data_IF_616775687568
#
_entry.id   IF_616775687568
#
_cell.length_a   1.000
_cell.length_b   1.000
_cell.length_c   1.000
_cell.angle_alpha   90.00
_cell.angle_beta   90.00
_cell.angle_gamma   90.00
#
_symmetry.space_group_name_H-M   'P 1'
#
loop_
_entity.id
_entity.type
_entity.pdbx_description
1 polymer ?
#
# COMPACT_ATOMS: atom_id res chain seq x y z
N UNK A 1 -27.23 -17.71 71.36
CA UNK A 1 -27.41 -16.07 71.67
C UNK A 1 -27.07 -15.76 70.34
N UNK A 2 -28.51 -14.77 70.34
CA UNK A 2 -28.95 -13.50 69.63
C UNK A 2 -28.17 -11.78 69.52
N UNK A 3 -28.07 -11.33 68.46
CA UNK A 3 -28.53 -9.81 68.48
C UNK A 3 -27.28 -8.95 67.65
N UNK A 4 -27.64 -8.17 66.71
CA UNK A 4 -27.05 -6.93 66.27
C UNK A 4 -25.94 -6.79 65.17
N UNK A 5 -26.07 -6.05 64.76
CA UNK A 5 -26.68 -5.13 63.78
C UNK A 5 -25.70 -3.99 62.87
N UNK A 6 -26.39 -3.82 61.26
CA UNK A 6 -26.37 -2.97 60.86
C UNK A 6 -25.77 -2.70 59.50
N UNK A 7 -27.43 -2.01 58.44
CA UNK A 7 -26.97 -1.98 57.10
C UNK A 7 -26.52 -0.48 57.21
N UNK A 8 -26.15 0.07 56.30
CA UNK A 8 -26.69 1.53 55.88
C UNK A 8 -27.85 1.34 54.22
N UNK A 9 -28.49 2.58 54.26
CA UNK A 9 -29.59 2.54 53.11
C UNK A 9 -29.03 2.70 51.40
N UNK A 10 -29.82 2.57 50.78
CA UNK A 10 -29.71 2.52 49.55
C UNK A 10 -30.47 4.31 49.23
N UNK A 11 -29.50 5.11 48.44
CA UNK A 11 -29.80 6.59 48.50
C UNK A 11 -30.43 7.19 46.78
N UNK A 12 -31.89 7.12 46.59
CA UNK A 12 -32.60 7.63 45.46
C UNK A 12 -32.30 8.82 44.45
N UNK A 13 -31.90 8.46 42.96
CA UNK A 13 -32.55 9.12 42.01
C UNK A 13 -31.87 10.30 41.06
N UNK A 14 -31.97 11.04 40.37
CA UNK A 14 -33.02 11.11 39.38
C UNK A 14 -32.89 10.24 38.25
N UNK A 15 -34.47 10.11 37.59
CA UNK A 15 -34.73 9.70 36.22
C UNK A 15 -34.27 10.92 35.01
N UNK A 16 -34.14 10.69 33.90
CA UNK A 16 -34.71 11.04 32.83
C UNK A 16 -33.83 10.79 31.56
N UNK A 17 -33.63 10.81 30.24
CA UNK A 17 -35.20 10.48 29.39
C UNK A 17 -34.69 8.99 28.22
N UNK A 18 -35.46 8.20 27.87
CA UNK A 18 -35.43 7.43 26.72
C UNK A 18 -36.05 7.81 25.66
N UNK A 19 -35.89 7.56 24.30
CA UNK A 19 -35.93 8.33 23.14
C UNK A 19 -37.12 8.07 22.34
N UNK A 20 -37.42 9.06 21.62
CA UNK A 20 -38.28 9.19 20.09
C UNK A 20 -38.09 9.55 19.16
N UNK A 21 -38.09 8.59 17.83
CA UNK A 21 -38.28 8.86 16.44
C UNK A 21 -39.60 9.76 16.22
N UNK A 22 -39.64 10.74 14.97
CA UNK A 22 -40.51 10.99 14.64
C UNK A 22 -39.95 11.88 12.99
N UNK A 23 -40.45 10.70 12.09
CA UNK A 23 -40.06 11.55 10.82
C UNK A 23 -41.21 12.17 10.59
N UNK A 24 -40.58 13.14 9.58
CA UNK A 24 -42.25 13.76 8.85
C UNK A 24 -41.30 14.89 7.90
N UNK A 25 -42.40 14.13 6.57
CA UNK A 25 -42.43 14.94 5.35
C UNK A 25 -42.26 16.54 5.23
N UNK A 26 -42.05 17.04 3.61
CA UNK A 26 -42.83 17.94 2.61
C UNK A 26 -40.87 18.98 2.60
N UNK A 27 -40.98 19.27 1.33
CA UNK A 27 -41.50 19.52 0.31
C UNK A 27 -40.98 19.44 -1.17
N UNK A 28 -41.29 19.20 -2.01
CA UNK A 28 -40.89 19.13 -3.69
C UNK A 28 -40.82 20.60 -4.26
N UNK A 29 -39.84 21.03 -4.79
CA UNK A 29 -39.78 22.20 -5.59
C UNK A 29 -38.87 22.13 -6.97
N UNK A 30 -39.41 21.37 -8.21
CA UNK A 30 -39.55 22.10 -9.46
C UNK A 30 -38.22 22.55 -10.10
N UNK A 31 -37.83 21.87 -11.07
CA UNK A 31 -37.67 22.29 -12.89
C UNK A 31 -37.61 23.51 -13.17
N UNK A 32 -36.83 24.23 -13.64
CA UNK A 32 -36.66 24.91 -14.79
C UNK A 32 -35.07 24.52 -15.78
N UNK A 33 -35.15 23.72 -16.76
CA UNK A 33 -35.04 23.25 -18.39
C UNK A 33 -34.63 24.92 -19.20
N UNK A 34 -33.77 24.39 -19.68
CA UNK A 34 -32.89 24.95 -21.38
C UNK A 34 -32.96 26.69 -21.70
N UNK A 35 -32.03 26.81 -21.88
CA UNK A 35 -32.09 27.58 -23.49
C UNK A 35 -30.34 27.90 -23.53
N UNK A 36 -30.20 26.77 -24.63
CA UNK A 36 -28.63 27.68 -25.68
C UNK A 36 -29.72 28.41 -26.30
N UNK A 37 -28.83 29.58 -27.11
CA UNK A 37 -29.27 29.55 -28.43
C UNK A 37 -27.89 29.24 -29.30
N UNK A 38 -27.59 28.74 -30.66
CA UNK A 38 -27.06 28.69 -31.40
C UNK A 38 -26.93 29.76 -32.18
N UNK A 39 -25.90 30.13 -33.06
CA UNK A 39 -25.25 30.88 -34.39
C UNK A 39 -25.98 32.15 -35.15
N UNK A 40 -25.21 32.72 -35.70
CA UNK A 40 -25.31 33.59 -36.77
C UNK A 40 -24.03 33.32 -37.12
N UNK A 41 -23.59 32.81 -38.65
CA UNK A 41 -22.63 32.96 -39.09
C UNK A 41 -22.46 34.34 -40.35
N UNK A 42 -21.31 34.85 -40.74
CA UNK A 42 -20.88 35.04 -42.02
C UNK A 42 -19.56 35.93 -41.95
N UNK A 43 -18.60 35.08 -42.34
CA UNK A 43 -17.65 35.03 -43.58
C UNK A 43 -17.09 36.44 -44.53
N UNK A 44 -16.29 36.77 -44.42
CA UNK A 44 -14.98 36.51 -44.88
C UNK A 44 -13.75 37.15 -45.37
N UNK A 45 -12.47 36.31 -45.08
CA UNK A 45 -11.52 37.29 -45.14
C UNK A 45 -9.79 36.95 -45.10
N UNK A 46 -9.25 36.70 -46.08
CA UNK A 46 -8.36 35.34 -46.65
C UNK A 46 -7.22 36.15 -45.16
N UNK A 47 -6.47 34.69 -44.66
CA UNK A 47 -4.90 34.78 -44.52
C UNK A 47 -4.34 32.96 -44.23
N UNK A 48 -4.42 32.80 -44.95
CA UNK A 48 -3.73 31.38 -44.94
C UNK A 48 -2.48 31.57 -45.21
N UNK A 49 -1.76 30.36 -44.36
CA UNK A 49 -0.16 30.10 -44.12
C UNK A 49 -0.27 29.22 -42.74
N UNK A 50 0.30 28.55 -42.65
CA UNK A 50 1.41 28.25 -41.56
C UNK A 50 1.07 27.69 -40.18
N UNK A 51 0.20 26.55 -39.90
CA UNK A 51 0.52 26.03 -38.78
C UNK A 51 -0.23 24.51 -38.47
N UNK A 52 -0.03 23.71 -39.32
CA UNK A 52 -0.42 22.17 -39.80
C UNK A 52 0.27 21.64 -40.14
N UNK A 53 1.59 21.16 -39.86
CA UNK A 53 2.56 20.35 -40.65
C UNK A 53 3.85 19.76 -39.06
N UNK A 54 3.67 19.57 -37.77
CA UNK A 54 4.47 18.96 -37.05
C UNK A 54 4.54 17.73 -36.44
N UNK A 55 3.38 17.17 -36.85
CA UNK A 55 3.15 15.68 -36.52
C UNK A 55 3.24 14.39 -37.55
N UNK A 56 3.81 14.66 -38.54
CA UNK A 56 4.19 13.47 -39.53
C UNK A 56 5.36 13.82 -40.16
N UNK A 57 6.30 13.47 -39.41
CA UNK A 57 7.37 12.23 -39.87
C UNK A 57 7.83 11.11 -38.51
N UNK A 58 7.77 9.87 -39.30
CA UNK A 58 8.18 8.82 -38.59
C UNK A 58 10.08 8.49 -38.92
N UNK A 59 10.94 8.66 -37.85
CA UNK A 59 12.23 8.57 -38.41
C UNK A 59 12.40 6.92 -38.70
N UNK A 60 12.94 6.48 -40.09
CA UNK A 60 13.16 4.79 -39.86
C UNK A 60 13.85 4.48 -39.04
N UNK A 61 13.41 2.88 -38.36
CA UNK A 61 14.39 1.87 -37.97
C UNK A 61 15.84 2.13 -38.09
N UNK A 62 16.65 2.04 -37.21
CA UNK A 62 17.78 1.76 -37.87
C UNK A 62 19.12 1.87 -36.05
N UNK A 63 18.37 1.12 -36.14
CA UNK A 63 19.02 0.31 -34.28
C UNK A 63 19.38 -0.80 -34.43
N UNK A 64 19.61 -1.95 -35.35
CA UNK A 64 19.87 -2.84 -35.40
C UNK A 64 21.51 -3.24 -35.74
N UNK A 65 22.38 -2.78 -35.23
CA UNK A 65 23.78 -3.03 -35.35
C UNK A 65 24.82 -2.50 -34.24
N UNK A 66 25.61 -2.67 -33.79
CA UNK A 66 26.56 -4.27 -33.05
C UNK A 66 26.58 -4.22 -31.65
N UNK A 67 26.93 -4.90 -30.55
CA UNK A 67 27.56 -5.33 -29.54
C UNK A 67 28.66 -4.91 -28.99
N UNK A 68 28.78 -4.87 -27.94
CA UNK A 68 29.84 -4.84 -26.75
C UNK A 68 29.11 -5.57 -25.24
N UNK A 69 29.77 -6.40 -25.05
CA UNK A 69 29.29 -7.35 -23.68
C UNK A 69 29.54 -6.93 -22.62
N UNK A 70 28.62 -6.93 -21.09
CA UNK A 70 28.98 -7.31 -19.91
C UNK A 70 28.31 -8.37 -19.72
N UNK A 71 28.06 -9.41 -18.73
CA UNK A 71 27.39 -10.29 -17.66
C UNK A 71 26.97 -9.72 -17.02
N UNK A 72 25.66 -8.84 -17.49
CA UNK A 72 24.48 -8.57 -16.53
C UNK A 72 23.73 -10.25 -16.46
N UNK A 73 23.38 -10.63 -15.48
CA UNK A 73 22.40 -12.00 -15.66
C UNK A 73 21.25 -11.65 -14.94
N UNK A 74 20.69 -10.52 -16.14
CA UNK A 74 19.31 -10.43 -15.91
C UNK A 74 18.71 -11.57 -15.62
N UNK A 75 17.62 -11.96 -14.55
CA UNK A 75 16.79 -12.70 -14.34
C UNK A 75 15.89 -12.88 -15.47
N UNK A 76 15.77 -14.49 -15.99
CA UNK A 76 15.52 -15.14 -17.51
C UNK A 76 14.03 -14.80 -17.21
N UNK A 77 13.40 -14.25 -18.04
CA UNK A 77 11.81 -14.19 -17.91
C UNK A 77 11.30 -15.32 -19.19
N UNK A 78 11.08 -16.17 -17.95
CA UNK A 78 10.67 -17.58 -19.13
C UNK A 78 9.09 -16.77 -20.09
N UNK A 79 9.37 -17.30 -21.39
CA UNK A 79 8.57 -17.32 -22.08
C UNK A 79 7.87 -19.06 -21.92
N UNK A 80 6.68 -18.27 -21.43
CA UNK A 80 5.35 -19.55 -21.46
C UNK A 80 4.27 -18.99 -21.93
N UNK A 81 3.82 -19.32 -23.17
CA UNK A 81 2.46 -19.82 -23.40
C UNK A 81 1.18 -18.99 -23.83
N UNK A 82 0.56 -18.40 -24.29
CA UNK A 82 -0.98 -18.67 -24.30
C UNK A 82 -1.73 -17.22 -23.92
N UNK A 83 -1.05 -15.97 -24.54
CA UNK A 83 -1.77 -14.61 -24.95
C UNK A 83 -2.94 -14.71 -23.47
N UNK A 84 -1.49 -13.97 -22.23
CA UNK A 84 -2.17 -13.62 -21.05
C UNK A 84 -2.71 -12.18 -21.64
N UNK A 85 -3.86 -11.97 -20.88
CA UNK A 85 -4.74 -10.41 -21.27
C UNK A 85 -3.76 -10.18 -20.04
N UNK A 86 -2.66 -9.50 -20.18
CA UNK A 86 -1.62 -9.00 -19.70
C UNK A 86 -2.16 -6.98 -19.53
N UNK A 87 -2.64 -6.79 -17.98
CA UNK A 87 -3.00 -5.36 -18.35
C UNK A 87 -1.93 -4.33 -17.78
N UNK A 88 -1.03 -4.64 -17.25
CA UNK A 88 0.06 -3.87 -17.12
C UNK A 88 1.17 -4.88 -16.44
N UNK A 89 2.56 -4.43 -16.98
CA UNK A 89 3.67 -4.79 -16.68
C UNK A 89 4.79 -3.47 -15.96
N UNK A 90 5.77 -3.91 -15.48
CA UNK A 90 6.85 -2.66 -15.36
C UNK A 90 8.07 -3.43 -14.07
N UNK A 91 9.37 -2.91 -14.03
CA UNK A 91 9.46 -2.61 -12.93
C UNK A 91 9.18 -2.14 -11.72
N UNK A 92 9.24 -1.98 -10.17
CA UNK A 92 8.97 -1.46 -9.30
C UNK A 92 9.80 0.31 -8.90
N UNK A 93 10.74 0.39 -9.73
CA UNK A 93 11.33 1.61 -9.93
C UNK A 93 10.63 2.68 -10.42
N UNK A 94 9.31 1.86 -11.61
CA UNK A 94 9.20 2.93 -12.88
C UNK A 94 7.61 2.41 -12.15
N UNK A 95 6.96 1.83 -11.42
CA UNK A 95 5.88 0.95 -11.25
C UNK A 95 5.77 0.33 -9.96
N UNK A 96 5.28 1.11 -8.65
CA UNK A 96 5.85 0.62 -7.33
C UNK A 96 5.18 -0.19 -6.82
N UNK A 97 4.98 -1.12 -6.12
CA UNK A 97 4.36 -2.12 -5.67
C UNK A 97 2.60 -1.60 -4.82
N UNK A 98 2.39 -0.64 -4.48
CA UNK A 98 1.65 0.23 -3.56
C UNK A 98 1.11 0.55 -4.68
N UNK A 99 1.71 1.25 -6.06
CA UNK A 99 0.74 1.93 -7.27
C UNK A 99 -0.08 0.47 -7.81
N UNK A 100 0.42 -0.47 -8.49
CA UNK A 100 0.57 -2.10 -8.44
C UNK A 100 -1.18 -2.11 -8.16
N UNK A 101 -0.73 -2.61 -6.57
CA UNK A 101 -2.45 -2.76 -5.62
C UNK A 101 -2.63 -1.87 -5.59
N UNK A 102 -2.59 -0.24 -5.82
CA UNK A 102 -4.00 0.56 -5.72
C UNK A 102 -4.90 0.60 -7.55
N UNK A 103 -4.06 0.29 -8.48
CA UNK A 103 -4.79 0.11 -10.15
C UNK A 103 -5.57 -1.07 -9.58
N UNK A 104 -5.03 -2.32 -9.41
CA UNK A 104 -6.10 -3.29 -9.03
C UNK A 104 -7.50 -2.92 -8.22
N UNK A 105 -7.06 -2.61 -7.14
CA UNK A 105 -8.43 -1.93 -5.90
C UNK A 105 -9.08 -1.24 -7.05
N UNK A 106 -9.11 0.02 -7.49
CA UNK A 106 -9.32 1.39 -8.19
C UNK A 106 -10.10 0.61 -9.39
N UNK A 107 -9.86 0.18 -10.16
CA UNK A 107 -10.08 -0.81 -11.38
C UNK A 107 -10.85 -2.16 -11.38
N UNK A 108 -11.09 -2.60 -10.22
CA UNK A 108 -11.44 -4.00 -9.78
C UNK A 108 -11.18 -5.02 -10.56
N UNK A 109 -10.43 -5.32 -10.39
CA UNK A 109 -9.32 -6.30 -11.09
C UNK A 109 -10.07 -7.66 -10.96
N UNK A 110 -9.75 -8.48 -11.72
CA UNK A 110 -9.47 -9.74 -11.23
C UNK A 110 -8.67 -10.71 -12.21
N UNK A 111 -7.78 -11.40 -11.19
CA UNK A 111 -6.61 -12.19 -12.09
C UNK A 111 -5.43 -12.11 -11.19
N UNK A 112 -4.20 -12.24 -11.56
CA UNK A 112 -2.48 -12.50 -10.96
C UNK A 112 -1.99 -11.44 -11.41
N UNK A 113 -1.39 -10.95 -10.22
CA UNK A 113 0.02 -10.34 -9.69
C UNK A 113 1.19 -11.22 -9.69
N UNK A 114 1.64 -11.11 -10.69
CA UNK A 114 2.70 -12.18 -10.49
C UNK A 114 4.36 -10.82 -10.07
N UNK A 115 5.69 -11.51 -9.18
CA UNK A 115 6.31 -10.35 -9.26
C UNK A 115 7.33 -11.84 -9.19
N UNK A 116 8.67 -11.00 -10.35
CA UNK A 116 9.31 -12.06 -10.71
C UNK A 116 10.88 -11.11 -10.15
N UNK A 117 11.98 -11.45 -9.08
CA UNK A 117 12.58 -11.08 -8.45
C UNK A 117 14.11 -12.17 -8.21
N UNK A 118 14.55 -12.11 -7.50
CA UNK A 118 15.87 -13.41 -7.44
C UNK A 118 15.55 -14.79 -6.99
N UNK A 119 14.41 -15.04 -6.24
CA UNK A 119 13.75 -16.58 -6.20
C UNK A 119 12.47 -16.85 -6.76
N UNK A 120 11.89 -17.45 -6.60
CA UNK A 120 10.91 -18.00 -6.94
C UNK A 120 9.58 -17.17 -7.10
N UNK A 121 8.66 -17.47 -8.21
CA UNK A 121 8.19 -16.04 -8.22
C UNK A 121 6.81 -16.25 -7.40
N UNK A 122 6.78 -14.65 -6.70
CA UNK A 122 5.24 -14.67 -5.84
C UNK A 122 4.25 -14.17 -6.76
N UNK A 123 3.01 -14.60 -6.69
CA UNK A 123 1.63 -14.67 -7.43
C UNK A 123 1.04 -14.08 -5.96
N UNK A 124 -0.04 -12.94 -6.61
CA UNK A 124 -0.77 -12.70 -5.35
C UNK A 124 -2.14 -12.47 -6.67
N UNK A 125 -3.28 -13.04 -5.93
CA UNK A 125 -4.80 -13.32 -6.72
C UNK A 125 -5.35 -12.24 -6.30
N UNK A 126 -6.02 -11.62 -7.34
CA UNK A 126 -7.05 -10.55 -6.73
C UNK A 126 -8.44 -10.92 -7.72
N UNK A 127 -9.55 -10.40 -6.84
CA UNK A 127 -10.58 -11.01 -7.49
C UNK A 127 -11.73 -9.88 -7.01
N UNK A 128 -12.68 -8.89 -8.15
CA UNK A 128 -13.37 -7.61 -7.82
C UNK A 128 -12.65 -6.29 -7.59
N UNK A 129 -10.95 -6.23 -7.20
CA UNK A 129 -10.31 -5.69 -6.60
C UNK A 129 -9.91 -5.74 -5.56
N UNK A 130 -10.50 -6.70 -4.48
CA UNK A 130 -9.96 -7.14 -3.65
C UNK A 130 -9.22 -8.44 -3.43
N UNK A 131 -8.08 -8.23 -2.44
CA UNK A 131 -6.90 -9.38 -2.00
C UNK A 131 -7.54 -10.70 -1.81
N UNK A 132 -7.01 -11.71 -2.58
CA UNK A 132 -7.61 -13.16 -2.07
C UNK A 132 -6.38 -14.07 -1.31
N UNK A 133 -5.18 -13.92 -1.81
CA UNK A 133 -3.83 -14.35 -1.32
C UNK A 133 -2.83 -14.07 -2.46
N UNK A 134 -1.41 -14.38 -0.92
CA UNK A 134 -0.17 -14.27 -2.35
C UNK A 134 0.16 -15.67 -1.96
N UNK A 135 0.96 -16.55 -2.81
CA UNK A 135 1.44 -17.51 -3.17
C UNK A 135 2.64 -17.64 -4.14
N UNK A 136 3.83 -18.49 -4.11
CA UNK A 136 4.19 -19.06 -4.91
C UNK A 136 4.50 -21.06 -5.14
N UNK A 137 5.06 -21.22 -5.86
CA UNK A 137 5.41 -22.16 -6.09
C UNK A 137 6.85 -23.06 -5.70
N UNK A 138 7.15 -22.64 -4.92
CA UNK A 138 8.19 -22.80 -3.51
C UNK A 138 7.44 -22.66 -2.26
N UNK A 139 7.39 -23.89 -2.24
CA UNK A 139 6.59 -24.07 -0.54
C UNK A 139 7.44 -23.87 0.95
N UNK A 140 9.21 -24.06 0.24
CA UNK A 140 9.63 -23.56 1.55
C UNK A 140 10.09 -22.26 1.44
N UNK A 141 10.01 -21.54 0.47
CA UNK A 141 10.00 -20.19 0.54
C UNK A 141 8.60 -19.81 1.03
N UNK A 142 7.31 -20.30 0.49
CA UNK A 142 5.80 -20.06 1.39
C UNK A 142 6.11 -20.38 2.38
N UNK A 143 6.47 -21.38 3.06
CA UNK A 143 6.22 -21.98 4.54
C UNK A 143 7.57 -22.18 5.01
N UNK A 144 8.94 -21.40 5.08
CA UNK A 144 10.19 -21.80 5.81
C UNK A 144 10.19 -22.62 6.95
N UNK A 145 9.50 -22.38 8.03
CA UNK A 145 9.21 -23.18 9.19
C UNK A 145 8.43 -24.00 9.52
N UNK A 146 7.84 -24.81 10.27
CA UNK A 146 6.78 -25.18 10.85
C UNK A 146 5.67 -25.17 11.87
N UNK A 147 4.63 -24.52 11.32
CA UNK A 147 3.63 -24.44 12.43
C UNK A 147 2.69 -25.38 12.79
N UNK A 148 2.79 -24.86 14.53
CA UNK A 148 2.45 -25.98 15.19
C UNK A 148 1.19 -26.35 14.67
N UNK A 149 0.30 -26.49 13.80
CA UNK A 149 -1.17 -26.71 13.44
C UNK A 149 -0.52 -28.09 12.64
N UNK A 150 0.54 -27.78 12.21
CA UNK A 150 0.94 -29.21 11.54
C UNK A 150 1.84 -30.21 12.02
N UNK A 151 2.23 -30.03 13.72
CA UNK A 151 2.32 -31.13 14.49
C UNK A 151 2.39 -32.08 14.59
N UNK A 152 0.92 -32.31 14.43
CA UNK A 152 -0.18 -33.80 14.58
C UNK A 152 -0.70 -33.92 13.16
N UNK A 153 0.23 -33.36 11.58
CA UNK A 153 -0.77 -34.12 11.02
C UNK A 153 0.66 -35.20 10.22
N UNK A 154 0.22 -36.24 9.57
CA UNK A 154 1.11 -37.12 8.96
C UNK A 154 1.98 -36.27 7.61
N UNK A 155 3.23 -36.43 8.24
CA UNK A 155 4.25 -35.86 7.33
C UNK A 155 4.52 -36.24 5.54
N UNK A 156 3.60 -37.28 5.25
CA UNK A 156 3.55 -37.61 4.12
C UNK A 156 2.58 -36.97 3.07
N UNK A 157 1.37 -36.88 4.02
CA UNK A 157 0.01 -36.10 3.56
C UNK A 157 0.88 -34.25 3.78
N UNK A 158 1.87 -33.59 4.68
CA UNK A 158 1.80 -32.35 4.54
C UNK A 158 3.19 -32.54 2.69
N UNK A 159 3.80 -33.52 3.02
CA UNK A 159 4.98 -33.85 1.45
C UNK A 159 3.97 -33.83 0.46
N UNK A 160 2.91 -33.96 0.26
CA UNK A 160 2.16 -34.63 -1.07
C UNK A 160 1.39 -32.85 -1.45
N UNK A 161 0.67 -32.56 0.10
CA UNK A 161 0.22 -31.28 -0.65
C UNK A 161 1.08 -29.78 -1.03
N UNK A 162 2.61 -30.35 -0.11
CA UNK A 162 3.67 -29.02 -0.33
C UNK A 162 4.18 -29.42 -2.03
N UNK A 163 4.46 -30.84 -2.39
CA UNK A 163 4.05 -31.40 -3.71
C UNK A 163 3.25 -30.57 -4.51
N UNK A 164 1.63 -30.40 -4.50
CA UNK A 164 0.66 -30.21 -5.51
C UNK A 164 1.00 -28.79 -5.31
N UNK A 165 1.21 -27.99 -4.27
CA UNK A 165 1.77 -26.32 -4.49
C UNK A 165 2.96 -26.11 -5.09
N UNK A 166 4.34 -26.57 -5.35
CA UNK A 166 4.83 -26.83 -6.05
C UNK A 166 4.47 -26.83 -7.89
N UNK A 167 3.32 -27.31 -7.98
CA UNK A 167 2.92 -28.13 -9.71
C UNK A 167 2.14 -26.86 -9.86
N UNK A 168 1.20 -26.68 -8.78
CA UNK A 168 -0.25 -25.60 -9.00
C UNK A 168 -0.24 -24.25 -8.43
N UNK A 169 0.52 -24.10 -7.77
CA UNK A 169 0.96 -22.74 -7.15
C UNK A 169 -0.17 -22.47 -6.13
N UNK A 170 -1.10 -23.18 -5.65
CA UNK A 170 -2.59 -23.53 -4.87
C UNK A 170 -1.61 -23.40 -3.36
N UNK A 171 -1.73 -22.90 -2.09
CA UNK A 171 -0.85 -22.80 -0.53
C UNK A 171 -1.62 -24.23 -0.71
N UNK A 172 -0.70 -25.13 0.01
CA UNK A 172 -0.45 -26.85 0.68
C UNK A 172 -1.67 -26.49 1.56
N UNK A 173 -1.59 -25.52 2.44
CA UNK A 173 -3.08 -25.48 3.67
C UNK A 173 -4.12 -25.56 3.68
N UNK A 174 -5.06 -24.99 2.08
CA UNK A 174 -5.78 -24.87 1.49
C UNK A 174 -6.60 -26.80 1.05
N UNK A 175 -5.06 -27.12 0.24
CA UNK A 175 -5.34 -28.54 0.25
C UNK A 175 -4.95 -29.52 1.43
N UNK A 176 -4.66 -28.95 2.43
CA UNK A 176 -4.29 -30.16 4.04
C UNK A 176 -5.88 -29.85 4.55
N UNK A 177 -6.68 -28.91 4.38
CA UNK A 177 -8.04 -28.59 4.38
C UNK A 177 -8.60 -29.07 3.89
N UNK A 178 -8.79 -29.04 2.76
CA UNK A 178 -10.02 -30.11 1.56
C UNK A 178 -9.82 -31.80 2.13
N UNK A 179 -8.49 -32.00 2.27
CA UNK A 179 -7.93 -33.63 2.76
C UNK A 179 -8.49 -33.86 4.13
N UNK A 180 -9.48 -32.82 5.03
CA UNK A 180 -9.14 -32.61 6.29
C UNK A 180 -8.69 -33.04 7.22
N UNK A 181 -7.40 -32.57 6.80
CA UNK A 181 -6.10 -33.14 7.54
C UNK A 181 -5.93 -31.94 8.45
N UNK A 182 -6.23 -30.66 8.24
CA UNK A 182 -6.35 -29.64 9.17
C UNK A 182 -7.38 -28.97 9.07
N UNK A 183 -8.31 -28.33 10.08
CA UNK A 183 -9.66 -27.92 10.28
C UNK A 183 -9.36 -26.50 9.02
N UNK A 184 -10.23 -25.85 8.19
CA UNK A 184 -10.60 -24.91 7.54
C UNK A 184 -9.59 -23.67 7.87
N UNK A 185 -10.57 -22.95 8.90
CA UNK A 185 -10.24 -21.63 9.49
C UNK A 185 -8.86 -21.56 9.95
N UNK A 186 -7.77 -22.21 10.47
CA UNK A 186 -6.73 -22.37 10.91
C UNK A 186 -5.79 -22.75 9.23
N UNK A 187 -6.40 -22.84 8.48
CA UNK A 187 -5.73 -23.32 7.03
C UNK A 187 -5.77 -21.80 6.45
N UNK A 188 -7.07 -20.98 6.88
CA UNK A 188 -7.24 -19.77 6.02
C UNK A 188 -6.63 -18.71 6.62
N UNK A 189 -6.22 -18.95 8.10
CA UNK A 189 -5.89 -17.83 8.66
C UNK A 189 -3.77 -18.00 8.23
N UNK A 190 -3.54 -19.09 8.12
CA UNK A 190 -2.15 -19.62 7.90
C UNK A 190 -1.83 -19.23 6.22
N UNK A 191 -2.95 -19.42 5.46
CA UNK A 191 -2.52 -18.86 3.96
C UNK A 191 -2.70 -17.38 4.36
N UNK A 192 -3.49 -16.54 5.00
CA UNK A 192 -3.14 -15.41 5.24
C UNK A 192 -2.13 -14.40 5.64
N UNK A 193 -1.22 -15.46 6.37
CA UNK A 193 -0.44 -15.04 7.34
C UNK A 193 0.89 -15.11 6.29
N UNK A 194 1.06 -16.30 6.14
CA UNK A 194 1.92 -16.66 5.41
C UNK A 194 2.22 -16.20 3.56
N UNK A 195 0.89 -15.91 3.35
CA UNK A 195 0.75 -15.11 1.96
C UNK A 195 2.00 -13.80 2.22
N UNK A 196 0.88 -12.43 3.56
CA UNK A 196 1.57 -11.42 3.61
C UNK A 196 2.72 -11.82 3.91
N UNK A 197 3.71 -12.95 4.61
CA UNK A 197 4.91 -12.65 4.67
C UNK A 197 5.47 -12.85 3.74
N UNK A 198 4.92 -14.38 2.68
CA UNK A 198 5.74 -14.03 1.68
C UNK A 198 6.18 -12.96 0.82
N UNK A 199 4.39 -11.92 0.50
CA UNK A 199 4.42 -10.31 0.11
C UNK A 199 5.39 -9.63 0.49
N UNK A 200 5.69 -9.92 1.74
CA UNK A 200 6.55 -8.62 2.80
C UNK A 200 8.28 -9.00 1.84
N UNK A 201 8.54 -9.70 1.04
CA UNK A 201 9.48 -10.28 1.19
C UNK A 201 10.04 -8.82 -0.37
N UNK A 202 9.08 -8.75 -0.81
CA UNK A 202 9.02 -8.20 -2.22
C UNK A 202 8.95 -6.18 -1.85
N UNK A 203 8.68 -6.45 -1.06
CA UNK A 203 9.07 -4.23 -0.52
C UNK A 203 10.26 -3.97 -0.17
N UNK A 204 11.19 -5.34 0.01
CA UNK A 204 12.84 -5.09 0.31
C UNK A 204 13.10 -5.27 -1.01
N UNK A 205 12.87 -6.25 -2.18
CA UNK A 205 13.37 -6.46 -3.27
C UNK A 205 14.05 -5.79 -4.13
N UNK A 206 15.23 -5.49 -4.59
CA UNK A 206 15.42 -3.89 -6.02
C UNK A 206 14.97 -4.72 -6.78
N UNK A 207 14.69 -3.76 -7.42
CA UNK A 207 14.05 -3.76 -9.28
C UNK A 207 13.21 -5.26 -9.74
N UNK A 208 12.30 -5.67 -8.22
CA UNK A 208 11.13 -6.55 -8.73
C UNK A 208 10.40 -6.48 -10.35
N UNK A 209 10.45 -7.24 -11.06
CA UNK A 209 9.68 -7.05 -12.29
C UNK A 209 7.92 -7.96 -11.98
N UNK A 210 7.38 -6.95 -12.27
CA UNK A 210 5.85 -7.57 -11.74
C UNK A 210 5.00 -7.13 -12.94
N UNK A 211 3.98 -8.09 -12.83
CA UNK A 211 2.61 -8.47 -14.29
C UNK A 211 1.63 -8.16 -13.41
N UNK A 212 0.75 -7.97 -14.16
CA UNK A 212 -1.12 -8.31 -13.95
C UNK A 212 -1.42 -8.76 -15.00
N UNK A 213 -1.97 -10.49 -14.79
CA UNK A 213 -2.38 -11.05 -15.91
C UNK A 213 -3.85 -10.87 -15.47
N UNK A 214 -4.94 -10.63 -16.73
CA UNK A 214 -6.79 -10.78 -15.88
C UNK A 214 -7.09 -12.38 -16.69
N UNK A 215 -7.57 -12.69 -15.68
CA UNK A 215 -8.92 -13.77 -15.53
C UNK A 215 -7.64 -15.63 -15.88
N UNK A 216 -7.06 -15.22 -14.65
CA UNK A 216 -6.55 -16.42 -14.56
C UNK A 216 -6.94 -17.61 -13.73
N UNK A 217 -6.19 -19.08 -14.53
CA UNK A 217 -7.45 -20.38 -14.34
C UNK A 217 -6.90 -20.80 -12.21
N UNK A 218 -6.10 -19.68 -12.12
CA UNK A 218 -6.24 -19.95 -10.61
C UNK A 218 -6.87 -19.77 -9.36
N UNK A 219 -7.68 -18.93 -10.15
CA UNK A 219 -8.92 -18.50 -9.16
C UNK A 219 -10.26 -19.18 -8.75
N UNK A 220 -9.84 -20.45 -9.48
CA UNK A 220 -11.16 -21.72 -9.56
C UNK A 220 -10.90 -22.20 -8.08
N UNK A 221 -9.37 -22.33 -7.69
CA UNK A 221 -9.49 -22.70 -6.46
C UNK A 221 -9.41 -21.88 -4.93
N UNK A 222 -9.91 -20.58 -5.63
CA UNK A 222 -9.92 -19.40 -4.54
C UNK A 222 -11.12 -19.73 -4.05
N UNK A 223 -12.09 -20.03 -4.29
CA UNK A 223 -13.91 -19.47 -4.06
C UNK A 223 -13.98 -19.80 -2.27
N UNK A 224 -13.25 -20.47 -1.56
CA UNK A 224 -13.18 -20.64 -0.29
C UNK A 224 -12.73 -19.50 0.61
N UNK A 225 -11.29 -19.25 0.39
CA UNK A 225 -10.66 -18.21 1.17
C UNK A 225 -11.57 -16.48 0.51
N UNK A 226 -11.82 -15.93 2.36
CA UNK A 226 -12.07 -14.45 2.56
C UNK A 226 -11.04 -13.75 1.64
N UNK A 227 -11.83 -12.85 1.20
CA UNK A 227 -10.86 -11.56 0.21
C UNK A 227 -10.96 -10.47 1.01
N UNK A 228 -9.81 -9.78 1.39
CA UNK A 228 -9.59 -8.42 1.87
C UNK A 228 -9.64 -7.84 0.48
N UNK A 229 -10.90 -6.95 0.92
CA UNK A 229 -11.61 -5.75 0.51
C UNK A 229 -10.36 -4.09 0.55
N UNK A 230 -10.07 -4.15 1.81
CA UNK A 230 -9.30 -2.64 2.20
C UNK A 230 -7.87 -3.17 1.31
N UNK A 231 -7.23 -3.40 0.57
CA UNK A 231 -5.85 -3.43 -0.22
C UNK A 231 -4.87 -2.88 0.37
N UNK A 232 -4.61 -1.63 1.41
CA UNK A 232 -4.14 -0.21 1.94
C UNK A 232 -3.88 -1.16 3.00
N UNK A 233 -5.21 -1.29 3.60
CA UNK A 233 -5.32 -2.27 5.08
C UNK A 233 -3.85 -3.88 4.86
N UNK A 234 -4.28 -4.47 4.07
CA UNK A 234 -3.56 -5.91 3.87
C UNK A 234 -2.23 -5.38 3.24
N UNK A 235 -1.94 -4.46 2.18
CA UNK A 235 -0.58 -4.20 2.37
C UNK A 235 0.16 -3.57 3.85
N UNK A 236 -0.50 -2.58 4.62
CA UNK A 236 0.36 -2.24 5.70
C UNK A 236 0.69 -3.18 6.64
N UNK A 237 -0.36 -4.72 6.55
CA UNK A 237 -0.32 -5.47 7.50
C UNK A 237 1.23 -6.47 6.70
N UNK A 238 1.18 -6.37 5.35
CA UNK A 238 2.26 -7.28 5.09
C UNK A 238 3.83 -6.16 5.18
N UNK A 239 3.49 -5.13 5.15
CA UNK A 239 4.93 -4.13 5.59
C UNK A 239 5.01 -4.36 6.80
N UNK A 240 4.18 -3.98 8.24
CA UNK A 240 4.84 -4.68 9.08
C UNK A 240 5.16 -6.00 9.79
N UNK A 241 5.43 -7.11 8.80
CA UNK A 241 6.12 -8.16 8.71
C UNK A 241 7.39 -7.91 8.46
N UNK A 242 8.14 -6.77 7.94
CA UNK A 242 9.65 -6.41 7.56
C UNK A 242 9.91 -6.03 8.97
N UNK A 243 10.70 -6.34 9.38
CA UNK A 243 11.35 -6.25 10.76
C UNK A 243 12.95 -5.70 10.39
N UNK A 244 13.74 -5.93 9.62
CA UNK A 244 14.97 -5.33 9.35
C UNK A 244 15.01 -4.88 7.62
N UNK A 245 15.31 -3.67 7.84
CA UNK A 245 15.88 -2.69 6.75
C UNK A 245 17.36 -2.94 6.58
N UNK A 246 17.96 -3.25 5.43
CA UNK A 246 18.94 -3.26 4.91
C UNK A 246 19.61 -1.83 5.06
N UNK A 247 20.76 -2.02 5.57
CA UNK A 247 21.82 -0.19 5.39
C UNK A 247 22.02 0.09 3.79
N UNK A 248 21.30 -0.24 2.80
CA UNK A 248 21.32 -0.08 1.71
C UNK A 248 20.14 0.95 1.13
N UNK A 249 19.35 0.62 2.28
CA UNK A 249 18.00 1.50 1.78
C UNK A 249 17.89 2.79 2.07
N UNK A 250 19.29 3.65 2.50
CA UNK A 250 19.59 5.13 1.81
C UNK A 250 18.72 6.05 3.19
N UNK A 251 18.60 5.53 4.58
CA UNK A 251 17.72 6.31 5.76
C UNK A 251 18.76 7.22 5.74
N UNK A 252 18.01 8.72 5.72
CA UNK A 252 18.46 10.44 5.93
C UNK A 252 17.91 10.24 7.54
N UNK A 253 18.62 10.18 8.51
CA UNK A 253 17.67 10.60 9.77
C UNK A 253 17.21 12.45 9.44
N UNK A 254 18.46 13.19 9.05
CA UNK A 254 17.41 14.53 8.83
C UNK A 254 16.27 14.52 7.96
N UNK A 255 16.38 13.68 6.88
CA UNK A 255 15.11 14.01 6.54
C UNK A 255 13.76 14.25 7.28
N UNK A 256 12.60 15.13 6.13
CA UNK A 256 11.53 15.56 6.99
C UNK A 256 10.38 14.32 6.28
N UNK A 257 9.80 13.82 6.76
CA UNK A 257 8.34 13.19 6.07
C UNK A 257 7.58 14.79 6.07
N UNK A 258 6.64 14.15 4.77
CA UNK A 258 5.61 15.07 4.63
C UNK A 258 4.87 14.16 3.87
N UNK A 259 3.05 14.24 3.91
CA UNK A 259 1.81 13.73 3.45
C UNK A 259 1.96 14.13 1.98
N UNK A 260 1.77 13.06 1.18
CA UNK A 260 1.97 13.12 -0.30
C UNK A 260 0.05 13.43 -0.28
N UNK A 261 -0.04 14.18 -1.42
CA UNK A 261 -1.64 14.62 -1.52
C UNK A 261 -2.61 13.63 -1.49
N UNK A 262 -2.51 12.59 -1.96
CA UNK A 262 -3.37 11.62 -2.00
C UNK A 262 -3.32 10.85 -0.59
N UNK A 263 -1.86 10.80 -0.09
CA UNK A 263 -1.78 10.00 1.34
C UNK A 263 -2.56 10.50 2.65
N UNK A 264 -2.44 11.75 2.85
CA UNK A 264 -3.43 12.54 3.68
C UNK A 264 -4.94 12.39 4.10
N UNK A 265 -5.85 11.64 3.34
CA UNK A 265 -6.88 11.00 3.19
C UNK A 265 -6.58 9.34 3.61
N UNK A 266 -5.75 8.74 2.74
CA UNK A 266 -5.35 6.95 2.98
C UNK A 266 -5.02 7.47 4.57
N UNK A 267 -3.80 7.82 4.53
CA UNK A 267 -3.83 7.26 6.30
C UNK A 267 -4.39 7.92 7.65
N UNK A 268 -5.95 8.23 7.28
CA UNK A 268 -7.11 8.35 8.01
C UNK A 268 -7.55 7.03 7.87
N UNK A 269 -7.73 6.40 6.61
CA UNK A 269 -8.83 4.47 6.23
C UNK A 269 -8.08 3.95 6.65
N UNK A 270 -6.54 4.32 7.14
CA UNK A 270 -5.58 2.95 7.61
C UNK A 270 -6.18 2.66 9.00
N UNK A 271 -6.18 0.94 9.31
CA UNK A 271 -6.45 0.47 10.16
C UNK A 271 -4.81 0.81 11.35
N UNK A 272 -4.43 1.52 11.52
CA UNK A 272 -2.78 2.41 12.16
C UNK A 272 -2.83 1.36 13.95
N UNK A 273 -2.25 1.54 13.81
CA UNK A 273 -1.73 1.20 15.36
C UNK A 273 -1.57 2.50 16.37
N UNK A 274 -1.83 2.54 17.74
CA UNK A 274 -1.87 3.50 18.77
C UNK A 274 -0.34 4.13 18.19
N UNK A 275 0.83 3.40 17.92
CA UNK A 275 2.52 3.70 17.99
C UNK A 275 2.43 4.68 16.17
N UNK A 276 1.65 3.47 15.44
CA UNK A 276 1.93 3.87 13.91
C UNK A 276 1.17 5.45 13.95
N UNK A 277 0.12 5.59 14.52
CA UNK A 277 -1.08 6.67 14.51
C UNK A 277 -0.11 7.86 15.40
N UNK A 278 0.33 8.10 16.66
CA UNK A 278 1.15 8.97 16.72
C UNK A 278 2.58 9.12 16.39
N UNK A 279 3.15 8.49 15.59
CA UNK A 279 4.11 8.44 14.66
C UNK A 279 3.79 9.40 13.47
N UNK A 280 2.37 8.91 12.50
CA UNK A 280 2.04 9.29 11.78
C UNK A 280 1.53 10.86 12.03
N UNK A 281 1.00 11.53 13.23
CA UNK A 281 0.72 12.55 14.00
C UNK A 281 1.78 13.59 13.74
N UNK A 282 3.15 13.42 13.84
CA UNK A 282 4.43 14.25 13.81
C UNK A 282 4.02 15.18 12.59
N UNK A 283 4.21 14.30 11.48
CA UNK A 283 4.18 14.54 10.60
C UNK A 283 4.31 15.77 9.99
N UNK A 284 4.95 17.23 9.97
CA UNK A 284 4.13 18.36 9.73
C UNK A 284 5.16 19.40 8.33
N UNK A 285 6.01 18.21 7.50
CA UNK A 285 6.35 18.72 6.68
C UNK A 285 7.59 20.16 7.37
N UNK A 286 8.11 19.76 8.47
CA UNK A 286 9.03 20.70 9.12
C UNK A 286 10.46 19.93 10.12
N UNK A 287 9.90 18.83 10.80
CA UNK A 287 9.84 18.12 11.59
C UNK A 287 11.13 16.68 11.01
N UNK A 288 12.39 16.81 11.28
CA UNK A 288 13.05 15.63 11.03
C UNK A 288 12.71 14.22 11.54
N UNK A 289 12.81 13.32 10.53
CA UNK A 289 13.11 12.01 11.30
C UNK A 289 13.46 11.87 12.79
N UNK A 290 14.64 12.60 12.91
CA UNK A 290 15.19 12.23 13.82
C UNK A 290 14.93 13.39 15.47
N UNK A 291 13.70 14.48 15.17
CA UNK A 291 13.50 14.99 15.73
C UNK A 291 11.95 14.62 16.50
N UNK A 292 11.75 13.80 15.07
CA UNK A 292 9.86 12.62 15.59
C UNK A 292 10.65 12.03 16.36
N UNK A 293 11.62 11.35 16.21
CA UNK A 293 11.90 9.75 17.29
C UNK A 293 12.33 10.32 18.51
N UNK A 294 12.97 11.47 18.53
CA UNK A 294 13.05 12.16 19.97
C UNK A 294 11.95 12.35 20.63
N UNK A 295 11.12 12.97 19.95
CA UNK A 295 9.82 13.38 20.60
C UNK A 295 9.42 12.23 21.17
N UNK A 296 8.89 11.16 20.35
CA UNK A 296 7.77 9.96 20.98
C UNK A 296 9.13 9.10 21.49
N UNK A 297 10.30 9.31 21.73
CA UNK A 297 11.09 8.35 22.58
C UNK A 297 11.51 7.25 22.15
N UNK A 298 11.76 7.16 20.82
CA UNK A 298 12.14 5.95 19.59
C UNK A 298 13.37 5.92 19.40
N UNK A 299 13.90 5.05 19.30
CA UNK A 299 15.11 4.58 18.42
C UNK A 299 15.11 5.05 17.36
N UNK A 300 16.09 5.03 16.63
CA UNK A 300 16.45 5.65 15.45
C UNK A 300 15.94 4.37 13.86
N UNK A 301 16.16 3.04 14.63
CA UNK A 301 15.82 2.01 13.88
C UNK A 301 14.18 1.91 14.01
N UNK A 302 13.83 1.63 14.82
CA UNK A 302 12.65 1.98 15.04
C UNK A 302 11.83 2.99 14.38
N UNK A 303 12.23 3.85 14.30
CA UNK A 303 11.71 5.52 13.56
C UNK A 303 11.85 5.48 11.81
N UNK A 304 13.01 4.47 11.50
CA UNK A 304 13.60 4.13 9.93
C UNK A 304 12.18 3.56 9.19
N UNK A 305 11.85 2.13 10.30
CA UNK A 305 10.91 0.82 9.69
C UNK A 305 9.42 1.44 10.02
N UNK A 306 9.04 2.59 10.93
CA UNK A 306 7.71 3.23 11.01
C UNK A 306 7.64 3.98 9.08
N UNK A 307 8.61 4.89 9.31
CA UNK A 307 8.64 5.45 7.89
C UNK A 307 8.45 4.86 6.74
N UNK A 308 9.89 4.11 6.69
CA UNK A 308 9.92 2.82 5.60
C UNK A 308 7.87 2.30 5.13
N UNK A 309 7.43 1.66 6.27
CA UNK A 309 5.81 1.46 5.90
C UNK A 309 4.93 2.28 5.07
N UNK A 310 5.26 3.83 6.07
CA UNK A 310 4.68 5.20 5.25
C UNK A 310 5.05 5.43 3.73
N UNK A 311 6.27 5.16 3.57
CA UNK A 311 7.34 5.44 2.29
C UNK A 311 6.54 4.48 1.27
N UNK A 312 6.73 3.12 1.61
CA UNK A 312 6.28 2.13 0.57
C UNK A 312 5.03 2.05 0.40
N UNK A 313 3.99 2.42 1.16
CA UNK A 313 2.41 3.07 0.64
C UNK A 313 2.00 4.24 -0.10
N UNK A 314 3.56 4.92 -0.46
CA UNK A 314 3.28 6.19 -0.67
C UNK A 314 2.72 6.98 -0.23
N UNK A 315 1.86 6.85 0.75
CA UNK A 315 1.24 7.76 1.55
C UNK A 315 1.85 8.94 1.90
N UNK A 316 3.62 9.11 2.83
CA UNK A 316 3.96 9.45 2.93
C UNK A 316 5.28 10.15 1.85
N UNK A 317 6.28 11.39 1.74
CA UNK A 317 7.46 11.24 1.23
C UNK A 317 8.07 11.76 1.89
N UNK A 318 9.62 11.85 1.99
CA UNK A 318 10.72 12.18 2.25
C UNK A 318 11.53 13.36 1.73
N UNK A 319 11.79 14.77 2.19
CA UNK A 319 12.39 15.57 1.86
C UNK A 319 13.89 15.94 2.20
N UNK A 320 15.03 15.81 1.55
CA UNK A 320 16.19 16.48 2.02
C UNK A 320 16.31 17.61 3.43
N UNK A 321 16.83 17.37 4.39
CA UNK A 321 16.93 18.66 5.20
C UNK A 321 17.37 19.99 4.37
N UNK A 322 18.30 19.79 3.53
CA UNK A 322 18.21 21.39 2.73
C UNK A 322 16.60 21.98 2.02
N UNK A 323 15.88 21.51 2.07
CA UNK A 323 14.36 21.81 1.52
C UNK A 323 13.51 22.58 2.67
N UNK A 324 13.92 22.48 3.69
CA UNK A 324 13.59 22.78 4.99
C UNK A 324 13.81 24.27 5.25
N UNK A 325 12.96 24.98 4.18
CA UNK A 325 12.96 26.43 4.74
C UNK A 325 13.40 27.17 5.53
N UNK A 326 14.58 27.31 5.56
CA UNK A 326 14.98 28.52 6.75
C UNK A 326 14.15 29.54 7.37
N UNK A 327 13.93 29.11 8.70
CA UNK A 327 13.01 30.29 9.41
C UNK A 327 14.31 31.63 8.89
N UNK A 328 13.12 32.59 7.95
CA UNK A 328 14.21 34.02 7.69
C UNK A 328 14.60 34.31 8.91
N UNK A 329 16.02 34.94 8.92
CA UNK A 329 16.69 35.22 10.56
C UNK A 329 16.21 36.64 10.56
N UNK A 330 15.29 36.65 11.20
CA UNK A 330 14.62 37.79 12.12
C UNK A 330 15.53 38.16 13.19
N UNK A 331 16.43 38.74 12.78
CA UNK A 331 17.75 39.31 13.82
C UNK A 331 18.96 39.77 13.27
N UNK A 332 18.62 40.55 12.14
CA UNK A 332 20.00 41.67 11.60
C UNK A 332 19.58 43.31 11.83
N UNK A 333 18.09 43.46 11.52
CA UNK A 333 17.46 44.88 11.98
C UNK A 333 16.96 45.56 12.97
N UNK A 334 16.88 44.62 13.91
CA UNK A 334 16.94 44.89 15.23
C UNK A 334 18.09 45.46 16.05
N UNK A 335 18.88 45.78 15.77
CA UNK A 335 20.70 45.63 16.22
C UNK A 335 20.84 47.79 15.77
N UNK A 336 19.98 47.74 14.35
CA UNK A 336 20.92 48.99 14.35
C UNK A 336 19.50 50.07 14.64
N UNK A 337 18.24 49.96 15.18
CA UNK A 337 17.29 50.63 16.00
C UNK A 337 17.48 51.30 17.39
N UNK A 338 18.87 50.44 18.24
CA UNK A 338 19.47 50.94 19.23
C UNK A 338 20.39 51.86 19.07
N UNK A 339 21.68 52.05 18.04
CA UNK A 339 22.23 52.84 17.74
C UNK A 339 21.53 54.28 17.32
N UNK A 340 20.66 54.57 16.80
CA UNK A 340 20.52 56.08 16.48
C UNK A 340 19.52 56.84 17.30
N UNK A 341 18.92 56.07 18.97
CA UNK A 341 18.10 56.81 19.94
C UNK A 341 19.42 57.31 20.64
N UNK A 342 20.77 57.60 20.63
CA UNK A 342 21.33 57.98 21.56
C UNK A 342 22.13 59.11 20.74
N UNK A 343 21.65 59.54 20.25
CA UNK A 343 22.79 60.83 19.87
C UNK A 343 21.72 62.21 19.00
N UNK A 344 21.24 62.77 19.72
CA UNK A 344 20.73 63.89 19.93
C UNK A 344 20.19 64.56 20.45
N UNK A 345 20.37 65.81 20.86
CA UNK A 345 20.94 66.87 21.94
C UNK A 345 19.49 67.49 22.51
#
# INVERSE_FOLDING_TARGET
MPNSAGEPEPTEGPLDSSGREESDHVENRSLSKEEEPATQASASGEAAAEAQDWWSEQPASDWAQSAGSAPDTEPAIPKESRTADVYFCGHTTLLSLSRALQVIAKEKLTGALRAFWDRESIELLAQDGAIVFATTRDPDLYCPDAPAVLANVDAEIVAKARAQQSETGVPFFLTLAREDAIASQPAVELVQHYGQRLFSQLWMAPRVWIMFEKNTELLTDAGDVPTEANVDDWALESLRLVQNLDQSLGFEPASIPAYTRDGYERVQKLKLTSDEAQFASQFNGVRSVQQIAKNLRLDLKSAHLMLFRFVALEIVECWPASAATKPERKNVFQRFKRLIARGGR
#
